data_IF_197405676131
#
_entry.id   IF_197405676131
#
_cell.length_a   1.000
_cell.length_b   1.000
_cell.length_c   1.000
_cell.angle_alpha   90.00
_cell.angle_beta   90.00
_cell.angle_gamma   90.00
#
_symmetry.space_group_name_H-M   'P 1'
#
loop_
_entity.id
_entity.type
_entity.pdbx_description
1 polymer ?
#
# COMPACT_ATOMS: atom_id res chain seq x y z
N UNK A 1 -1.92 8.39 26.16
CA UNK A 1 -2.38 9.02 24.58
C UNK A 1 -2.74 7.64 23.99
N UNK A 2 -3.95 7.59 23.44
CA UNK A 2 -4.75 6.22 23.06
C UNK A 2 -3.76 5.83 21.55
N UNK A 3 -3.42 4.46 21.48
CA UNK A 3 -2.82 4.18 20.56
C UNK A 3 -3.17 4.39 18.95
N UNK A 4 -4.38 4.55 19.26
CA UNK A 4 -4.97 4.74 17.66
C UNK A 4 -4.54 6.94 17.57
N UNK A 5 -4.05 7.84 18.65
CA UNK A 5 -4.13 8.85 18.12
C UNK A 5 -2.19 9.06 17.55
N UNK A 6 -1.64 7.63 17.75
CA UNK A 6 0.19 7.77 17.80
C UNK A 6 -0.04 6.75 16.52
N UNK A 7 -1.21 6.40 16.15
CA UNK A 7 -1.32 6.11 14.20
C UNK A 7 -1.87 6.65 13.69
N UNK A 8 -2.79 7.21 13.84
CA UNK A 8 -3.37 8.48 13.10
C UNK A 8 -2.08 9.58 12.47
N UNK A 9 -1.33 9.61 13.64
CA UNK A 9 -0.02 10.97 13.71
C UNK A 9 0.75 9.91 12.58
N UNK A 10 1.09 8.99 13.10
CA UNK A 10 2.10 8.53 11.72
C UNK A 10 1.74 8.02 10.56
N UNK A 11 0.14 8.33 10.34
CA UNK A 11 -0.54 7.76 8.92
C UNK A 11 -0.40 9.78 7.97
N UNK A 12 -0.63 10.48 8.99
CA UNK A 12 -0.48 11.75 8.68
C UNK A 12 0.74 12.15 8.17
N UNK A 13 1.80 11.56 8.92
CA UNK A 13 3.12 12.29 8.18
C UNK A 13 3.81 11.52 6.88
N UNK A 14 3.10 10.32 6.60
CA UNK A 14 3.13 9.81 4.83
C UNK A 14 2.13 10.70 4.19
N UNK A 15 0.88 10.84 4.46
CA UNK A 15 0.35 11.79 3.98
C UNK A 15 0.86 13.10 3.44
N UNK A 16 1.12 14.11 4.38
CA UNK A 16 2.05 15.21 4.38
C UNK A 16 3.01 15.53 3.32
N UNK A 17 3.77 14.47 2.84
CA UNK A 17 5.31 13.87 2.23
C UNK A 17 4.51 14.01 0.71
N UNK A 18 3.52 12.63 0.87
CA UNK A 18 2.85 12.75 -0.24
C UNK A 18 2.35 14.20 -1.25
N UNK A 19 1.80 14.76 -0.21
CA UNK A 19 0.98 15.91 -0.48
C UNK A 19 2.03 17.03 -1.16
N UNK A 20 3.51 17.11 -0.43
CA UNK A 20 4.50 18.10 -0.79
C UNK A 20 5.04 17.53 -2.03
N UNK A 21 4.92 16.37 -2.09
CA UNK A 21 5.71 15.50 -3.52
C UNK A 21 4.84 16.22 -4.54
N UNK A 22 3.26 15.91 -4.87
CA UNK A 22 1.98 16.34 -5.77
C UNK A 22 2.96 18.07 -5.64
N UNK A 23 2.63 18.32 -4.87
CA UNK A 23 3.28 20.49 -4.60
C UNK A 23 4.55 20.53 -5.66
N UNK A 24 5.18 19.86 -5.60
CA UNK A 24 7.17 20.04 -6.33
C UNK A 24 6.70 19.53 -7.32
N UNK A 25 5.90 19.06 -8.24
CA UNK A 25 5.62 17.83 -8.85
C UNK A 25 4.72 18.61 -9.69
N UNK A 26 3.51 19.69 -9.45
CA UNK A 26 2.64 20.29 -9.61
C UNK A 26 3.29 21.70 -10.11
N UNK A 27 4.58 22.28 -9.51
CA UNK A 27 5.64 23.81 -9.77
C UNK A 27 6.02 23.01 -11.42
N UNK A 28 6.45 21.98 -11.76
CA UNK A 28 7.18 21.53 -13.06
C UNK A 28 5.74 21.45 -13.95
N UNK A 29 4.86 21.34 -13.78
CA UNK A 29 3.53 21.05 -14.72
C UNK A 29 3.33 19.71 -14.90
N UNK A 30 3.70 18.62 -13.76
CA UNK A 30 3.62 17.55 -13.82
C UNK A 30 2.28 16.77 -12.81
N UNK A 31 1.43 16.08 -13.26
CA UNK A 31 0.30 16.33 -12.41
C UNK A 31 -0.04 14.26 -12.52
N UNK A 32 0.05 13.88 -11.30
CA UNK A 32 -0.60 12.21 -11.15
C UNK A 32 -1.74 12.36 -10.33
N UNK A 33 -2.57 12.36 -11.17
CA UNK A 33 -4.09 12.13 -11.02
C UNK A 33 -4.70 11.39 -10.04
N UNK A 34 -4.01 9.81 -10.39
CA UNK A 34 -4.22 8.98 -9.68
C UNK A 34 -3.88 8.85 -8.05
N UNK A 35 -2.77 9.32 -8.01
CA UNK A 35 -2.14 10.11 -6.95
C UNK A 35 -2.76 10.55 -5.92
N UNK A 36 -2.85 12.17 -6.52
CA UNK A 36 -3.73 13.15 -5.83
C UNK A 36 -5.24 12.34 -6.18
N UNK A 37 -5.88 11.47 -6.40
CA UNK A 37 -7.06 11.08 -6.20
C UNK A 37 -6.92 10.27 -4.87
N UNK A 38 -5.57 9.11 -4.59
CA UNK A 38 -5.83 8.52 -3.28
C UNK A 38 -5.04 9.40 -1.99
N UNK A 39 -4.56 10.40 -2.06
CA UNK A 39 -4.44 11.37 -1.26
C UNK A 39 -5.33 12.37 -0.95
N UNK A 40 -6.28 12.85 -1.64
CA UNK A 40 -7.60 13.20 -1.11
C UNK A 40 -8.48 12.37 0.10
N UNK A 41 -8.29 11.19 -1.10
CA UNK A 41 -8.85 9.57 0.08
C UNK A 41 -8.57 9.66 1.19
N UNK A 42 -6.98 9.81 1.47
CA UNK A 42 -6.27 9.28 2.57
C UNK A 42 -6.71 10.20 3.65
N UNK A 43 -7.10 11.34 3.04
CA UNK A 43 -6.97 13.06 3.84
C UNK A 43 -8.35 12.79 4.40
N UNK A 44 -9.37 12.20 3.31
CA UNK A 44 -10.59 12.38 4.30
C UNK A 44 -10.86 11.15 5.08
N UNK A 45 -9.94 10.16 5.22
CA UNK A 45 -10.07 9.12 6.14
C UNK A 45 -9.71 9.67 7.67
N UNK A 46 -8.42 10.38 7.51
CA UNK A 46 -8.00 11.32 8.33
C UNK A 46 -8.92 12.42 9.22
N UNK A 47 -9.76 12.65 8.46
CA UNK A 47 -10.29 13.91 9.03
C UNK A 47 -9.22 15.37 8.36
N UNK A 48 -8.48 15.30 7.71
CA UNK A 48 -7.16 16.35 7.10
C UNK A 48 -8.12 17.08 5.84
N UNK A 49 -9.09 17.52 6.51
CA UNK A 49 -9.71 19.05 5.73
C UNK A 49 -8.75 20.02 4.87
N UNK A 50 -7.90 20.17 6.19
CA UNK A 50 -6.83 21.24 5.27
C UNK A 50 -5.69 20.19 3.90
N UNK A 51 -5.43 19.26 4.31
CA UNK A 51 -4.65 18.07 3.39
C UNK A 51 -5.57 18.00 2.22
N UNK A 52 -6.90 18.19 1.76
CA UNK A 52 -7.94 17.72 0.69
C UNK A 52 -7.92 18.91 0.18
N UNK A 53 -8.24 20.33 0.65
CA UNK A 53 -8.40 21.72 0.27
C UNK A 53 -7.24 21.71 -0.68
N UNK A 54 -5.79 21.61 -0.19
CA UNK A 54 -4.23 21.43 -0.84
C UNK A 54 -4.45 20.61 -2.48
N UNK A 55 -4.42 19.48 -2.23
CA UNK A 55 -4.68 18.47 -3.27
C UNK A 55 -5.90 18.64 -4.28
N UNK A 56 -7.02 19.19 -3.96
CA UNK A 56 -8.21 19.60 -4.42
C UNK A 56 -8.15 21.09 -5.32
N UNK A 57 -7.13 21.80 -4.85
CA UNK A 57 -6.27 22.56 -5.47
C UNK A 57 -5.44 22.70 -6.79
N UNK A 58 -4.61 21.36 -6.62
CA UNK A 58 -3.82 21.25 -7.55
C UNK A 58 -4.79 20.23 -8.40
N UNK A 59 -5.70 19.72 -8.34
CA UNK A 59 -6.56 19.18 -9.08
C UNK A 59 -7.26 19.92 -10.11
N UNK A 60 -7.71 21.03 -9.58
CA UNK A 60 -8.71 22.40 -10.10
C UNK A 60 -7.34 22.92 -11.16
N UNK A 61 -5.70 23.03 -10.54
CA UNK A 61 -4.74 23.69 -11.59
C UNK A 61 -4.85 22.95 -13.04
N UNK A 62 -4.36 21.27 -12.28
CA UNK A 62 -4.08 20.03 -13.81
C UNK A 62 -5.57 20.19 -14.54
N UNK A 63 -6.57 20.21 -14.17
CA UNK A 63 -7.79 20.38 -15.39
C UNK A 63 -7.24 21.83 -16.36
N UNK A 64 -6.98 22.96 -15.85
CA UNK A 64 -6.94 23.98 -16.79
C UNK A 64 -6.22 24.10 -17.70
N UNK A 65 -4.54 22.99 -17.27
CA UNK A 65 -3.82 22.56 -18.27
C UNK A 65 -4.08 21.14 -19.25
N UNK A 66 -4.81 20.74 -18.89
CA UNK A 66 -4.98 19.45 -20.07
C UNK A 66 -6.28 19.48 -20.63
N UNK A 67 -6.90 20.01 -20.15
CA UNK A 67 -8.84 20.51 -20.79
C UNK A 67 -9.84 19.37 -20.96
N UNK A 68 -9.22 18.28 -20.10
CA UNK A 68 -10.40 17.39 -19.39
C UNK A 68 -11.06 17.41 -18.28
N UNK A 69 -12.26 17.34 -19.00
CA UNK A 69 -13.38 18.09 -17.46
C UNK A 69 -14.09 16.47 -17.35
N UNK A 70 -14.47 15.49 -18.44
CA UNK A 70 -15.33 14.72 -18.04
C UNK A 70 -14.63 13.32 -17.64
N UNK A 71 -13.64 12.81 -17.84
CA UNK A 71 -13.67 11.46 -17.52
C UNK A 71 -13.49 11.03 -15.91
N UNK A 72 -13.17 11.94 -15.03
CA UNK A 72 -13.00 11.70 -13.56
C UNK A 72 -14.17 12.55 -12.72
N UNK A 73 -15.53 12.73 -12.88
CA UNK A 73 -16.41 12.70 -11.75
C UNK A 73 -16.10 11.56 -11.45
N UNK A 74 -15.04 11.67 -10.37
CA UNK A 74 -15.09 10.52 -9.07
C UNK A 74 -15.92 11.06 -7.81
N UNK A 75 -17.06 10.79 -7.37
CA UNK A 75 -17.49 10.94 -5.87
C UNK A 75 -16.62 10.64 -4.59
N UNK A 76 -16.03 12.44 -4.69
CA UNK A 76 -14.95 12.16 -3.65
C UNK A 76 -15.59 12.46 -2.34
N UNK A 77 -17.25 11.39 -1.97
CA UNK A 77 -17.35 11.63 -0.83
C UNK A 77 -17.16 10.27 0.02
N UNK A 78 -17.20 10.74 1.37
CA UNK A 78 -16.56 9.70 2.43
C UNK A 78 -17.37 8.26 2.02
N UNK A 79 -18.42 8.00 1.43
CA UNK A 79 -19.60 7.10 0.96
C UNK A 79 -18.57 5.97 -0.19
N UNK A 80 -18.96 7.29 -1.38
CA UNK A 80 -17.92 6.17 -2.43
C UNK A 80 -16.92 6.00 -1.92
N UNK A 81 -15.73 6.42 -0.99
CA UNK A 81 -14.61 6.18 -0.28
C UNK A 81 -14.34 4.99 0.54
N UNK A 82 -15.80 4.53 1.46
CA UNK A 82 -15.02 3.48 2.02
C UNK A 82 -16.06 1.93 1.43
N UNK A 83 -16.44 2.41 -0.24
CA UNK A 83 -16.46 1.43 -0.87
C UNK A 83 -15.23 1.12 -1.76
N UNK A 84 -14.32 2.03 -2.16
CA UNK A 84 -13.09 1.68 -2.85
C UNK A 84 -11.78 1.25 -1.80
N UNK A 85 -12.19 1.78 -0.37
CA UNK A 85 -11.17 1.50 0.61
C UNK A 85 -11.39 1.19 1.71
N UNK A 86 -12.56 -0.23 1.62
CA UNK A 86 -13.03 -0.54 2.69
C UNK A 86 -11.89 -0.73 4.02
N UNK A 87 -12.52 -0.83 5.65
CA UNK A 87 -11.86 -1.16 6.74
C UNK A 87 -11.06 -2.58 6.05
N UNK A 88 -10.15 -2.78 6.92
CA UNK A 88 -8.96 -4.08 7.02
C UNK A 88 -9.09 -3.99 8.01
N UNK A 89 -10.07 -5.14 8.59
CA UNK A 89 -9.40 -5.87 9.64
C UNK A 89 -8.93 -6.80 9.48
N UNK A 90 -7.52 -7.07 10.48
CA UNK A 90 -6.38 -8.39 10.77
C UNK A 90 -7.31 -9.60 10.41
N UNK A 91 -8.64 -9.71 11.42
CA UNK A 91 -8.96 -10.83 10.93
C UNK A 91 -9.80 -11.36 9.61
N UNK A 92 -9.69 -10.36 8.78
CA UNK A 92 -10.09 -11.35 7.08
C UNK A 92 -9.20 -11.26 6.42
N UNK A 93 -7.86 -11.16 7.10
CA UNK A 93 -6.22 -11.36 6.10
C UNK A 93 -6.91 -12.62 5.58
N UNK A 94 -6.99 -13.57 6.41
CA UNK A 94 -6.73 -14.83 5.56
C UNK A 94 -8.26 -15.20 4.71
N UNK A 95 -9.24 -14.63 5.04
CA UNK A 95 -10.29 -14.85 3.80
C UNK A 95 -9.98 -14.25 2.51
N UNK A 96 -9.34 -12.91 2.31
CA UNK A 96 -9.11 -12.37 1.27
C UNK A 96 -7.63 -13.61 0.53
N UNK A 97 -6.67 -13.60 1.40
CA UNK A 97 -5.70 -14.14 0.56
C UNK A 97 -6.50 -16.02 0.17
N UNK A 98 -7.48 -16.75 0.95
CA UNK A 98 -8.04 -17.66 0.39
C UNK A 98 -9.03 -17.45 -1.26
N UNK A 99 -9.31 -16.32 -1.07
CA UNK A 99 -10.32 -15.63 -2.17
C UNK A 99 -9.66 -15.35 -3.23
N UNK A 100 -8.31 -15.22 -3.67
CA UNK A 100 -7.25 -15.30 -4.22
C UNK A 100 -6.88 -16.75 -4.95
N UNK A 101 -7.05 -17.72 -3.83
CA UNK A 101 -6.72 -18.91 -4.03
C UNK A 101 -7.72 -19.71 -5.02
N UNK A 102 -9.19 -19.27 -4.57
CA UNK A 102 -10.35 -20.07 -5.47
C UNK A 102 -10.81 -19.17 -6.42
N UNK A 103 -9.72 -18.49 -6.96
CA UNK A 103 -10.06 -18.17 -8.49
C UNK A 103 -9.29 -19.00 -9.37
N UNK A 104 -8.44 -20.15 -8.66
CA UNK A 104 -7.57 -21.05 -9.25
C UNK A 104 -6.51 -20.85 -9.98
N UNK A 105 -5.83 -19.49 -9.44
CA UNK A 105 -4.92 -19.42 -10.77
C UNK A 105 -3.61 -19.13 -10.38
N UNK A 106 -3.15 -19.78 -8.99
CA UNK A 106 -1.73 -19.87 -8.10
C UNK A 106 -1.26 -20.61 -7.18
N UNK A 107 -0.90 -21.85 -7.67
CA UNK A 107 -0.98 -23.03 -6.99
C UNK A 107 0.22 -23.21 -5.92
N UNK A 108 1.09 -22.02 -6.22
CA UNK A 108 1.76 -21.42 -5.43
C UNK A 108 1.10 -20.29 -3.80
N UNK A 109 0.12 -19.76 -3.94
CA UNK A 109 -0.49 -19.12 -3.45
C UNK A 109 -1.69 -20.07 -2.38
N UNK A 110 -1.92 -21.18 -2.88
CA UNK A 110 -2.54 -22.02 -2.19
C UNK A 110 -1.66 -22.78 -1.14
N UNK A 111 -0.40 -23.44 -1.37
CA UNK A 111 0.44 -24.16 -0.75
C UNK A 111 0.70 -22.77 0.43
N UNK A 112 1.09 -21.28 -0.05
CA UNK A 112 1.90 -20.76 1.14
C UNK A 112 0.42 -20.43 2.15
N UNK A 113 -0.92 -20.38 2.19
CA UNK A 113 -1.78 -20.06 2.54
C UNK A 113 -1.67 -21.50 3.77
N UNK A 114 -1.55 -22.57 3.50
CA UNK A 114 -1.19 -23.58 3.98
C UNK A 114 0.19 -23.72 4.73
N UNK A 115 0.90 -22.81 4.61
CA UNK A 115 2.35 -22.50 4.86
C UNK A 115 3.18 -23.77 4.86
N UNK A 116 3.42 -24.19 3.55
CA UNK A 116 3.78 -25.27 2.47
C UNK A 116 5.12 -24.21 2.06
N UNK A 117 5.82 -23.36 2.54
CA UNK A 117 6.32 -23.03 1.63
C UNK A 117 7.79 -23.42 1.11
N UNK A 118 8.30 -24.81 1.53
CA UNK A 118 9.44 -25.53 0.91
C UNK A 118 8.70 -26.07 -0.81
N UNK A 119 7.00 -26.06 -0.71
CA UNK A 119 6.71 -26.26 -1.61
C UNK A 119 6.66 -25.67 -2.63
N UNK A 120 5.82 -24.23 -1.89
CA UNK A 120 5.34 -23.67 -3.00
C UNK A 120 6.39 -22.68 -4.20
N UNK A 121 7.99 -22.16 -3.32
CA UNK A 121 8.38 -21.87 -3.62
C UNK A 121 9.42 -22.74 -5.49
N UNK A 122 9.14 -23.85 -5.41
CA UNK A 122 9.70 -24.38 -6.36
C UNK A 122 8.65 -24.25 -7.52
N UNK A 123 7.09 -24.35 -7.28
CA UNK A 123 6.17 -23.80 -8.50
C UNK A 123 5.97 -22.37 -9.11
N UNK A 124 6.82 -21.44 -8.63
CA UNK A 124 6.59 -20.31 -8.53
C UNK A 124 7.80 -19.90 -9.90
N UNK A 125 7.28 -19.26 -10.97
CA UNK A 125 7.55 -19.16 -12.46
C UNK A 125 8.09 -18.21 -12.85
N UNK A 126 8.40 -17.15 -11.77
CA UNK A 126 9.18 -16.09 -11.88
C UNK A 126 9.15 -15.25 -10.56
N UNK A 127 10.33 -14.35 -10.60
CA UNK A 127 10.51 -13.52 -9.83
C UNK A 127 8.96 -12.70 -8.78
N UNK A 128 7.94 -12.58 -9.52
CA UNK A 128 6.82 -12.15 -8.76
C UNK A 128 5.62 -13.03 -8.39
N UNK A 129 6.26 -14.08 -8.95
CA UNK A 129 5.02 -15.45 -7.91
C UNK A 129 6.17 -15.46 -6.83
N UNK A 130 7.79 -15.61 -6.79
CA UNK A 130 8.14 -15.88 -5.38
C UNK A 130 7.87 -14.42 -4.31
N UNK A 131 7.80 -13.31 -4.75
CA UNK A 131 7.35 -12.50 -4.12
C UNK A 131 6.03 -11.83 -3.55
N UNK A 132 5.17 -13.03 -4.20
CA UNK A 132 4.18 -13.16 -3.82
C UNK A 132 3.73 -14.24 -2.81
N UNK A 133 4.69 -15.49 -2.73
CA UNK A 133 4.69 -15.99 -1.61
C UNK A 133 5.52 -15.20 -0.69
N UNK A 134 6.27 -14.24 -0.41
CA UNK A 134 6.34 -13.76 0.74
C UNK A 134 5.69 -12.76 1.30
N UNK A 135 5.07 -11.52 -0.10
CA UNK A 135 3.57 -10.88 0.86
C UNK A 135 2.67 -11.71 1.25
N UNK A 136 2.39 -12.97 0.86
CA UNK A 136 1.89 -14.09 1.58
C UNK A 136 1.89 -14.45 3.28
N UNK A 137 3.24 -14.86 3.23
CA UNK A 137 4.22 -14.82 4.33
C UNK A 137 3.78 -13.79 5.58
N UNK A 138 4.24 -13.01 4.89
CA UNK A 138 3.64 -11.41 5.69
C UNK A 138 1.88 -11.46 6.53
N UNK A 139 1.25 -11.23 5.13
CA UNK A 139 -0.06 -11.00 5.66
C UNK A 139 -0.70 -12.24 6.62
N UNK A 140 -0.21 -13.31 6.41
CA UNK A 140 -0.38 -14.18 7.63
C UNK A 140 0.50 -13.88 8.73
N UNK A 141 1.37 -13.27 9.47
CA UNK A 141 2.07 -13.08 10.25
C UNK A 141 3.21 -13.86 10.47
N UNK A 142 3.41 -14.46 9.06
CA UNK A 142 4.81 -15.63 9.41
C UNK A 142 5.85 -14.63 8.98
N UNK A 143 6.21 -13.28 9.78
CA UNK A 143 7.69 -12.59 9.29
C UNK A 143 8.85 -13.00 9.32
N UNK A 144 8.74 -13.80 10.34
CA UNK A 144 10.23 -14.23 10.29
C UNK A 144 10.65 -15.19 9.08
N UNK A 145 9.43 -16.17 8.82
CA UNK A 145 9.70 -16.70 7.45
C UNK A 145 9.89 -15.94 6.25
N UNK A 146 9.03 -14.76 6.19
CA UNK A 146 9.15 -14.22 5.45
C UNK A 146 10.62 -12.96 4.97
N UNK A 147 11.14 -12.81 5.87
CA UNK A 147 12.18 -12.36 6.23
C UNK A 147 13.55 -13.06 6.14
N UNK A 148 13.44 -14.43 6.17
CA UNK A 148 14.49 -15.08 5.61
C UNK A 148 14.10 -15.55 4.12
N UNK A 149 13.07 -15.63 4.21
CA UNK A 149 12.90 -15.51 2.34
C UNK A 149 13.12 -14.34 1.05
N UNK A 150 12.76 -13.25 2.07
CA UNK A 150 13.09 -11.79 1.40
C UNK A 150 15.17 -12.18 1.26
N UNK A 151 15.58 -12.25 2.47
CA UNK A 151 16.88 -12.09 2.09
C UNK A 151 17.39 -13.38 1.27
N UNK A 152 16.95 -14.54 1.08
CA UNK A 152 17.01 -15.51 -0.14
C UNK A 152 16.94 -15.18 -1.47
N UNK A 153 16.24 -14.53 -1.35
CA UNK A 153 15.75 -13.55 -2.89
C UNK A 153 16.84 -13.03 -3.49
N UNK A 154 17.32 -13.59 -4.54
CA UNK A 154 18.77 -12.92 -5.05
C UNK A 154 18.47 -12.07 -5.68
N UNK A 155 17.11 -11.65 -5.98
CA UNK A 155 17.22 -11.15 -7.58
C UNK A 155 17.20 -8.94 -7.54
N UNK A 156 16.26 -8.77 -8.56
CA UNK A 156 16.56 -7.38 -8.66
C UNK A 156 16.21 -6.34 -7.59
N UNK A 157 16.59 -5.33 -7.21
CA UNK A 157 15.88 -4.74 -6.11
C UNK A 157 14.81 -4.51 -6.19
N UNK A 158 13.99 -3.87 -7.38
CA UNK A 158 12.55 -3.63 -7.54
C UNK A 158 11.93 -5.00 -7.39
N UNK A 159 12.18 -5.81 -7.39
CA UNK A 159 11.26 -7.13 -7.06
C UNK A 159 11.50 -7.35 -5.36
N UNK A 160 11.60 -6.57 -4.82
CA UNK A 160 11.45 -6.94 -3.41
C UNK A 160 10.47 -5.48 -2.81
N UNK A 161 10.33 -4.25 -3.83
CA UNK A 161 9.85 -3.51 -3.16
C UNK A 161 8.33 -3.32 -2.65
N UNK A 162 7.23 -4.30 -3.15
CA UNK A 162 6.17 -4.51 -3.03
C UNK A 162 6.36 -5.30 -1.61
N UNK A 163 7.18 -6.33 -1.49
CA UNK A 163 6.86 -6.96 -0.05
C UNK A 163 7.47 -6.27 1.11
N UNK A 164 8.17 -5.24 0.97
CA UNK A 164 8.36 -4.55 1.77
C UNK A 164 7.62 -3.06 2.21
N UNK A 165 6.98 -2.59 1.21
CA UNK A 165 5.79 -1.99 1.33
C UNK A 165 4.86 -2.69 2.15
N UNK A 166 4.42 -4.15 2.18
CA UNK A 166 3.29 -5.18 2.63
C UNK A 166 4.34 -5.09 4.08
N UNK A 167 5.35 -5.62 4.00
CA UNK A 167 5.99 -5.40 5.54
C UNK A 167 5.66 -4.10 6.63
N UNK A 168 5.62 -3.11 5.81
CA UNK A 168 5.58 -1.99 6.53
C UNK A 168 4.31 -1.96 7.21
N UNK A 169 3.25 -1.68 6.54
CA UNK A 169 2.03 -2.16 6.75
C UNK A 169 1.81 -3.14 7.64
N UNK A 170 2.09 -4.42 7.44
CA UNK A 170 1.54 -5.52 8.55
C UNK A 170 2.31 -5.09 9.71
N UNK A 171 3.47 -4.90 9.46
CA UNK A 171 4.10 -4.34 10.96
C UNK A 171 3.19 -3.20 12.00
N UNK A 172 3.09 -2.34 11.13
CA UNK A 172 2.80 -1.14 12.14
C UNK A 172 0.89 -1.29 12.39
N UNK A 173 0.15 -2.42 11.46
CA UNK A 173 -0.76 -2.57 11.80
C UNK A 173 -1.29 -4.17 13.58
N UNK A 174 0.11 -4.32 13.40
CA UNK A 174 0.15 -5.56 14.55
C UNK A 174 1.41 -5.08 15.49
N UNK A 175 1.63 -3.49 15.62
CA UNK A 175 2.34 -2.83 16.82
C UNK A 175 3.69 -3.04 16.82
N UNK A 176 4.41 -3.83 15.51
CA UNK A 176 5.21 -4.19 15.48
C UNK A 176 6.49 -2.96 15.12
N UNK A 177 6.72 -1.94 15.99
CA UNK A 177 7.40 -0.80 15.43
C UNK A 177 8.61 -0.89 15.57
N UNK A 178 9.35 -1.26 16.66
CA UNK A 178 10.76 -1.64 16.23
C UNK A 178 11.71 -2.08 14.58
N UNK A 179 10.75 -3.01 14.41
CA UNK A 179 10.61 -3.98 12.72
C UNK A 179 10.30 -2.84 11.37
N UNK A 180 8.90 -2.18 12.10
CA UNK A 180 8.59 -1.15 11.26
C UNK A 180 10.20 -0.08 10.74
N UNK A 181 10.43 0.43 11.66
CA UNK A 181 11.58 1.29 12.03
C UNK A 181 12.91 0.67 10.62
N UNK A 182 13.36 -0.46 10.82
CA UNK A 182 13.69 -1.07 10.04
C UNK A 182 13.37 -1.46 8.31
N UNK A 183 12.45 -1.64 8.43
CA UNK A 183 12.07 -1.67 6.99
C UNK A 183 11.29 -0.03 6.15
N UNK A 184 11.28 0.73 7.11
CA UNK A 184 11.25 2.34 6.76
C UNK A 184 12.50 3.05 6.25
N UNK A 185 13.60 2.14 7.34
CA UNK A 185 14.92 2.59 6.46
C UNK A 185 15.44 1.97 5.18
N UNK A 186 14.83 0.33 4.98
CA UNK A 186 15.25 0.14 4.06
C UNK A 186 14.59 0.26 2.44
N UNK A 187 13.30 0.82 2.49
CA UNK A 187 12.31 1.52 1.81
C UNK A 187 13.23 2.66 1.66
N UNK A 188 13.50 3.31 2.36
CA UNK A 188 14.16 4.74 2.08
C UNK A 188 14.87 4.86 1.27
N UNK A 189 15.87 3.55 1.80
CA UNK A 189 17.29 3.25 0.47
C UNK A 189 16.89 3.21 -0.63
N UNK A 190 16.00 2.35 -1.10
CA UNK A 190 15.31 2.40 -2.39
C UNK A 190 14.74 3.56 -2.84
N UNK A 191 14.76 4.51 -2.52
CA UNK A 191 14.01 6.07 -2.83
C UNK A 191 12.80 6.26 -3.13
N UNK A 192 11.86 5.86 -1.91
CA UNK A 192 10.37 5.81 -1.58
C UNK A 192 10.01 7.33 -2.76
N UNK A 193 9.02 6.82 -3.46
CA UNK A 193 8.66 8.05 -4.05
C UNK A 193 7.02 8.60 -3.37
N UNK A 194 6.28 9.50 -4.69
CA UNK A 194 4.82 10.03 -3.83
C UNK A 194 4.00 8.62 -3.77
N UNK A 195 4.17 7.58 -4.83
CA UNK A 195 2.91 6.43 -4.50
C UNK A 195 3.65 5.90 -3.19
N UNK A 196 4.74 5.33 -3.31
CA UNK A 196 5.12 4.38 -1.58
C UNK A 196 4.54 5.37 -0.37
N UNK A 197 4.74 6.60 -0.73
CA UNK A 197 4.15 7.58 0.69
C UNK A 197 2.50 7.14 0.78
N UNK A 198 1.70 7.34 -0.17
CA UNK A 198 0.51 7.34 -0.24
C UNK A 198 -0.07 6.03 0.23
N UNK A 199 0.45 5.05 -0.14
CA UNK A 199 0.08 3.43 0.04
C UNK A 199 0.30 3.17 1.57
N UNK A 200 1.15 4.23 2.07
CA UNK A 200 1.96 3.31 3.50
C UNK A 200 1.07 3.95 4.57
N UNK A 201 1.19 5.54 3.85
CA UNK A 201 -0.15 6.50 4.69
C UNK A 201 -1.99 5.50 4.29
N UNK A 202 -2.60 4.86 3.62
CA UNK A 202 -3.63 4.45 3.41
C UNK A 202 -3.91 3.11 4.47
N UNK A 203 -2.60 2.53 4.02
CA UNK A 203 -2.27 1.32 4.99
C UNK A 203 -2.15 1.40 6.58
N UNK A 204 -1.73 2.45 6.69
CA UNK A 204 -1.48 2.93 8.55
C UNK A 204 -3.22 3.45 9.05
N UNK A 205 -3.78 3.63 7.71
CA UNK A 205 -5.26 4.93 8.47
C UNK A 205 -5.96 3.62 8.53
N UNK A 206 -5.52 1.91 8.58
CA UNK A 206 -6.32 1.17 8.73
C UNK A 206 -7.10 0.10 7.61
N UNK A 207 -6.79 0.84 6.38
CA UNK A 207 -7.62 0.60 4.87
C UNK A 207 -6.29 -0.48 4.33
N UNK A 208 -6.93 -0.33 3.24
CA UNK A 208 -6.64 -1.81 2.17
C UNK A 208 -6.36 -0.32 1.28
N UNK A 209 -4.21 -0.81 1.20
CA UNK A 209 -3.92 0.30 0.64
C UNK A 209 -3.60 0.33 -1.16
N UNK A 210 -4.15 -0.76 -1.58
CA UNK A 210 -4.57 -0.84 -3.24
C UNK A 210 -5.37 -1.89 -3.70
N UNK A 211 -5.96 -2.05 -4.20
CA UNK A 211 -7.13 -3.09 -4.81
C UNK A 211 -6.43 -3.94 -5.00
N UNK A 212 -6.11 -5.22 -4.50
CA UNK A 212 -5.82 -6.52 -4.51
C UNK A 212 -5.29 -6.54 -3.44
N UNK A 213 -5.04 -6.18 -2.62
CA UNK A 213 -3.87 -6.39 -1.63
C UNK A 213 -3.99 -7.76 -1.39
N UNK A 214 -2.59 -8.62 -0.59
CA UNK A 214 -1.32 -8.15 -0.96
C UNK A 214 -0.37 -8.17 -2.23
N UNK A 215 -1.71 -8.52 -3.16
CA UNK A 215 -0.97 -8.58 -4.63
C UNK A 215 -0.79 -7.48 -5.06
N UNK A 216 0.08 -7.12 -5.95
CA UNK A 216 -0.58 -5.99 -6.87
C UNK A 216 -1.36 -6.67 -7.96
N UNK A 217 -2.17 -5.57 -8.49
CA UNK A 217 -3.10 -5.56 -9.78
C UNK A 217 -2.07 -5.30 -10.90
N UNK A 218 -1.44 -6.10 -11.67
CA UNK A 218 -0.75 -5.67 -12.98
C UNK A 218 -1.48 -6.32 -14.30
#
# INVERSE_FOLDING_TARGET
MSHDIQHQQFAQQFLERTVGFLEQEAQENHYNWYCMRQAIAVALILERGDLVSRVKQLWRQAKLHFGYEERLQIDLSADSFNQLYPIYPLSEVPAMVNLTVRTGKSKHIALSVEKRYSEAFPLAADDFEREQIIMTQIVLGDFDSAQQSLVSFNTVRDTKHMALLVFGVEYFRRDRFDQLQSILNDLRSSKMDMWDHVLLACGFAGREPWGGYPYADY
#
